data_IF_143334334101
#
_entry.id   IF_143334334101
#
_cell.length_a   1.000
_cell.length_b   1.000
_cell.length_c   1.000
_cell.angle_alpha   90.00
_cell.angle_beta   90.00
_cell.angle_gamma   90.00
#
_symmetry.space_group_name_H-M   'P 1'
#
loop_
_entity.id
_entity.type
_entity.pdbx_description
1 polymer ?
#
# COMPACT_ATOMS: atom_id res chain seq x y z
N UNK A 1 -7.76 -11.40 -6.72
CA UNK A 1 -7.88 -11.66 -5.72
C UNK A 1 -7.50 -9.99 -5.28
N UNK A 2 -6.46 -9.53 -5.54
CA UNK A 2 -5.53 -8.48 -5.46
C UNK A 2 -6.52 -7.24 -5.98
N UNK A 3 -7.06 -7.67 -7.63
CA UNK A 3 -7.80 -6.33 -7.86
C UNK A 3 -8.91 -5.66 -7.11
N UNK A 4 -9.57 -6.98 -6.69
CA UNK A 4 -11.37 -6.63 -6.30
C UNK A 4 -11.04 -6.23 -4.56
N UNK A 5 -10.21 -6.21 -3.66
CA UNK A 5 -9.99 -5.62 -2.49
C UNK A 5 -8.70 -4.04 -2.62
N UNK A 6 -8.16 -4.13 -3.82
CA UNK A 6 -7.94 -2.93 -4.49
C UNK A 6 -8.95 -1.86 -4.74
N UNK A 7 -9.81 -2.28 -5.62
CA UNK A 7 -11.17 -1.95 -5.84
C UNK A 7 -12.01 -1.55 -5.03
N UNK A 8 -12.22 -1.95 -3.73
CA UNK A 8 -12.75 -2.26 -2.92
C UNK A 8 -12.32 -0.75 -1.72
N UNK A 9 -10.87 -1.12 -1.69
CA UNK A 9 -10.36 0.63 -0.96
C UNK A 9 -10.11 1.59 -1.35
N UNK A 10 -10.34 1.38 -3.00
CA UNK A 10 -10.01 2.65 -3.46
C UNK A 10 -11.59 2.75 -3.78
N UNK A 11 -13.10 2.33 -3.81
CA UNK A 11 -14.01 2.70 -3.38
C UNK A 11 -14.87 3.37 -2.49
N UNK A 12 -13.91 2.81 -0.88
CA UNK A 12 -14.09 3.21 0.54
C UNK A 12 -13.16 4.77 0.53
N UNK A 13 -12.19 5.07 0.09
CA UNK A 13 -11.71 6.26 -0.61
C UNK A 13 -12.24 7.15 -0.69
N UNK A 14 -12.77 6.93 -1.92
CA UNK A 14 -13.74 8.11 -3.03
C UNK A 14 -15.21 8.28 -2.19
N UNK A 15 -15.85 7.70 -1.76
CA UNK A 15 -17.05 7.57 -0.52
C UNK A 15 -16.67 8.38 0.33
N UNK A 16 -15.49 8.51 1.10
CA UNK A 16 -15.10 9.39 2.41
C UNK A 16 -15.11 10.86 2.39
N UNK A 17 -14.94 11.12 0.89
CA UNK A 17 -13.70 12.43 0.86
C UNK A 17 -14.86 13.63 0.13
N UNK A 18 -14.35 14.63 0.54
CA UNK A 18 -14.78 16.04 0.00
C UNK A 18 -14.76 16.58 -1.08
N UNK A 19 -15.67 16.93 -2.02
CA UNK A 19 -15.49 17.28 -3.34
C UNK A 19 -14.40 18.24 -3.69
N UNK A 20 -13.82 18.99 -3.07
CA UNK A 20 -12.82 20.54 -3.17
C UNK A 20 -11.63 19.79 -2.35
N UNK A 21 -10.89 18.49 -1.92
CA UNK A 21 -9.51 18.58 -1.23
C UNK A 21 -8.61 18.28 -2.37
N UNK A 22 -7.14 18.63 -2.03
CA UNK A 22 -6.28 18.57 -3.49
C UNK A 22 -5.86 17.06 -3.18
N UNK A 23 -5.86 16.10 -4.42
CA UNK A 23 -6.12 14.91 -4.60
C UNK A 23 -4.44 14.48 -4.22
N UNK A 24 -4.47 13.85 -3.01
CA UNK A 24 -3.17 12.80 -2.36
C UNK A 24 -2.74 11.61 -2.43
N UNK A 25 -1.91 11.01 -2.97
CA UNK A 25 -1.90 9.54 -3.08
C UNK A 25 -1.87 9.15 -1.41
N UNK A 26 -2.97 7.91 -1.94
CA UNK A 26 -3.04 7.02 -0.56
C UNK A 26 -2.27 5.74 -0.90
N UNK A 27 -0.79 5.51 -0.04
CA UNK A 27 -0.62 4.20 -0.40
C UNK A 27 -1.32 3.03 0.77
N UNK A 28 -1.08 1.81 0.52
CA UNK A 28 -1.75 0.88 0.89
C UNK A 28 -0.52 -0.08 0.56
N UNK A 29 -0.15 -0.74 1.79
CA UNK A 29 1.00 -1.80 1.97
C UNK A 29 0.09 -3.37 2.03
N UNK A 30 0.27 -4.46 1.58
CA UNK A 30 -0.04 -5.48 1.11
C UNK A 30 0.15 -6.43 1.47
N UNK A 31 -0.11 -7.42 2.75
CA UNK A 31 1.46 -8.39 2.81
C UNK A 31 0.08 -9.86 2.05
N UNK A 32 0.60 -10.31 1.08
CA UNK A 32 0.38 -11.43 0.56
C UNK A 32 1.27 -12.76 0.57
N UNK A 33 0.74 -13.60 0.08
CA UNK A 33 1.44 -14.77 -0.39
C UNK A 33 1.46 -15.07 -2.12
N UNK A 34 2.58 -15.21 -2.69
CA UNK A 34 2.32 -15.60 -4.42
C UNK A 34 1.86 -16.85 -4.21
N UNK A 35 1.38 -17.17 -5.97
CA UNK A 35 1.66 -18.46 -6.20
C UNK A 35 2.33 -19.48 -6.41
N UNK A 36 3.81 -19.07 -5.90
CA UNK A 36 5.00 -20.34 -5.33
C UNK A 36 4.77 -20.09 -4.02
N UNK A 37 3.62 -20.18 -3.31
CA UNK A 37 3.91 -19.53 -1.65
C UNK A 37 5.25 -18.47 -0.78
N UNK A 38 5.74 -17.89 -1.60
CA UNK A 38 6.43 -17.27 -1.15
C UNK A 38 5.96 -15.81 -0.94
N UNK A 39 5.97 -14.97 0.40
CA UNK A 39 5.63 -14.05 1.40
C UNK A 39 6.03 -12.73 0.57
N UNK A 40 5.09 -12.14 0.08
CA UNK A 40 5.43 -10.84 -0.80
C UNK A 40 4.48 -9.57 -0.19
N UNK A 41 5.21 -8.53 -0.01
CA UNK A 41 4.89 -7.42 0.25
C UNK A 41 4.42 -6.35 -0.78
N UNK A 42 3.27 -5.82 -0.84
CA UNK A 42 3.03 -4.97 -2.18
C UNK A 42 2.80 -3.56 -1.74
N UNK A 43 2.96 -2.48 -2.10
CA UNK A 43 2.59 -1.32 -2.19
C UNK A 43 1.67 -0.71 -3.65
N UNK A 44 0.68 -0.43 -3.50
CA UNK A 44 -0.41 0.35 -4.03
C UNK A 44 -0.36 1.33 -3.86
N UNK A 45 -0.41 2.41 -4.91
CA UNK A 45 -0.73 3.96 -4.67
C UNK A 45 -2.13 3.97 -5.46
N UNK A 46 -3.13 4.63 -4.50
CA UNK A 46 -4.01 5.09 -4.73
C UNK A 46 -4.44 6.61 -4.94
N UNK A 47 -4.26 7.08 -6.44
CA UNK A 47 -4.56 8.37 -6.35
C UNK A 47 -5.90 8.96 -6.86
N UNK A 48 -6.75 10.18 -7.31
CA UNK A 48 -7.43 10.40 -7.79
C UNK A 48 -8.16 9.50 -9.18
N UNK A 49 -6.66 9.59 -9.64
CA UNK A 49 -7.59 8.89 -11.01
C UNK A 49 -7.15 7.90 -11.13
N UNK A 50 -6.24 6.95 -10.64
CA UNK A 50 -6.20 5.67 -10.73
C UNK A 50 -5.08 4.69 -9.24
N UNK A 51 -5.34 3.50 -9.23
CA UNK A 51 -4.94 2.89 -8.24
C UNK A 51 -3.51 2.03 -9.00
N UNK A 52 -2.60 2.01 -8.43
CA UNK A 52 -1.52 1.31 -9.35
C UNK A 52 -0.78 0.57 -8.36
N UNK A 53 -0.61 -0.60 -8.94
CA UNK A 53 0.62 -1.49 -8.01
C UNK A 53 2.12 -1.00 -8.05
N UNK A 54 2.76 -0.31 -7.40
CA UNK A 54 3.93 0.62 -7.49
C UNK A 54 4.93 -0.29 -6.81
N UNK A 55 5.12 -1.38 -6.15
CA UNK A 55 6.46 -2.11 -5.70
C UNK A 55 5.69 -3.37 -5.29
N UNK A 56 6.25 -4.74 -5.44
CA UNK A 56 6.31 -5.54 -4.97
C UNK A 56 7.50 -6.48 -4.47
N UNK A 57 7.79 -6.73 -3.53
CA UNK A 57 8.84 -7.47 -2.64
C UNK A 57 9.01 -8.51 -2.27
N UNK A 58 9.36 -9.61 -2.42
CA UNK A 58 9.85 -10.77 -1.80
C UNK A 58 10.61 -10.75 -0.60
N UNK A 59 9.67 -11.64 0.39
CA UNK A 59 10.05 -11.11 1.58
C UNK A 59 10.18 -12.45 2.13
N UNK A 60 11.00 -13.63 1.08
CA UNK A 60 11.44 -15.05 1.67
C UNK A 60 12.90 -14.71 2.94
N UNK A 61 12.39 -15.28 3.93
CA UNK A 61 13.76 -15.42 5.34
C UNK A 61 13.59 -14.10 5.78
N UNK A 62 12.69 -12.70 5.49
CA UNK A 62 12.64 -11.74 5.80
C UNK A 62 11.10 -12.09 7.01
N UNK A 63 12.00 -11.04 8.36
CA UNK A 63 10.79 -10.69 9.06
C UNK A 63 10.41 -8.91 8.97
N UNK A 64 8.73 -9.75 8.88
CA UNK A 64 7.99 -8.36 8.48
C UNK A 64 7.66 -7.73 9.48
N UNK A 65 8.37 -7.36 10.55
CA UNK A 65 7.97 -6.19 11.50
C UNK A 65 7.57 -4.59 11.01
N UNK A 66 7.13 -4.03 11.99
CA UNK A 66 7.02 -3.07 11.79
C UNK A 66 7.79 -1.87 11.08
N UNK A 67 9.24 -2.11 11.72
CA UNK A 67 10.14 -1.19 10.62
C UNK A 67 10.37 -1.27 9.25
N UNK A 68 10.32 -3.10 9.19
CA UNK A 68 10.47 -3.39 7.97
C UNK A 68 9.33 -3.00 6.83
N UNK A 69 8.53 -2.72 7.50
CA UNK A 69 7.11 -2.10 6.66
C UNK A 69 7.13 -0.64 6.74
N UNK A 70 7.69 -0.08 7.75
CA UNK A 70 7.68 1.68 7.68
C UNK A 70 8.63 2.04 6.49
N UNK A 71 9.96 0.91 6.85
CA UNK A 71 11.32 1.44 5.70
C UNK A 71 10.76 1.25 3.95
N UNK A 72 9.71 -0.11 4.38
CA UNK A 72 9.46 -0.64 2.57
C UNK A 72 8.71 1.11 2.21
N UNK A 73 7.35 1.41 3.22
CA UNK A 73 6.78 2.54 2.43
C UNK A 73 7.39 3.74 2.31
N UNK A 74 8.44 4.46 3.15
CA UNK A 74 9.46 5.69 3.62
C UNK A 74 10.26 5.35 1.88
N UNK A 75 11.19 4.10 1.37
CA UNK A 75 11.37 4.33 0.49
C UNK A 75 10.98 4.63 -0.46
N UNK A 76 9.76 3.84 -1.00
CA UNK A 76 8.77 4.42 -1.87
C UNK A 76 8.23 5.97 -2.21
N UNK A 77 7.84 6.57 -0.91
CA UNK A 77 7.62 8.13 -1.01
C UNK A 77 9.18 8.84 -0.90
N UNK A 78 9.72 8.33 -0.43
CA UNK A 78 11.61 9.01 -0.85
C UNK A 78 11.51 8.77 -2.50
N UNK A 79 10.85 8.16 -3.05
CA UNK A 79 11.22 7.93 -5.02
C UNK A 79 10.23 8.80 -5.44
N UNK A 80 9.16 9.09 -5.05
CA UNK A 80 8.06 9.84 -5.77
C UNK A 80 8.77 11.14 -5.82
N UNK A 81 8.27 12.05 -7.03
CA UNK A 81 8.45 13.34 -7.60
C UNK A 81 8.42 14.43 -6.42
N UNK A 82 7.27 13.80 -5.64
CA UNK A 82 6.50 14.83 -4.77
C UNK A 82 6.17 14.19 -3.48
N UNK A 83 7.35 13.86 -2.08
CA UNK A 83 6.51 13.14 -1.13
C UNK A 83 5.39 13.56 -0.33
N UNK A 84 5.37 14.81 -0.32
CA UNK A 84 4.51 15.63 0.11
C UNK A 84 2.85 15.68 -0.57
N UNK A 85 2.88 14.83 -1.53
CA UNK A 85 1.61 14.39 -2.02
C UNK A 85 1.12 13.37 -1.46
N UNK A 86 1.83 11.93 -0.65
CA UNK A 86 1.12 11.67 0.31
C UNK A 86 0.48 11.92 1.50
N UNK A 87 -0.89 11.90 1.49
CA UNK A 87 -1.75 12.46 2.44
C UNK A 87 -2.43 11.05 3.43
N UNK A 88 -2.12 9.80 3.31
CA UNK A 88 -2.44 8.73 4.21
C UNK A 88 -1.31 7.42 3.57
N UNK A 89 -1.22 6.30 4.86
CA UNK A 89 -0.35 5.21 4.54
C UNK A 89 -1.99 4.15 4.96
N UNK A 90 -2.74 3.22 4.86
CA UNK A 90 -2.94 2.02 5.33
C UNK A 90 -1.51 0.74 4.97
N UNK A 91 -1.95 -0.13 6.34
CA UNK A 91 -1.65 -1.14 6.57
C UNK A 91 -2.22 -2.27 6.71
N UNK A 92 -2.37 -3.55 6.48
CA UNK A 92 -3.58 -4.46 6.99
C UNK A 92 -2.62 -4.71 8.79
N UNK A 93 -3.47 -4.76 9.10
CA UNK A 93 -3.19 -5.21 10.59
C UNK A 93 -3.20 -6.88 11.07
N UNK A 94 -2.48 -7.28 10.35
CA UNK A 94 -2.09 -8.55 9.97
C UNK A 94 -1.20 -9.03 11.57
N UNK A 95 -2.10 -9.59 12.42
CA UNK A 95 -1.41 -9.74 14.07
C UNK A 95 0.02 -10.63 13.35
N UNK A 96 0.99 -10.38 13.72
CA UNK A 96 2.37 -11.16 13.52
C UNK A 96 1.92 -12.70 14.24
N UNK A 97 1.72 -13.64 14.02
CA UNK A 97 1.31 -14.92 14.40
C UNK A 97 2.52 -15.52 15.45
N UNK A 98 1.75 -15.62 16.95
CA UNK A 98 2.42 -15.93 17.51
C UNK A 98 2.26 -17.93 17.44
#
# INVERSE_FOLDING_TARGET
MLTADADRVTAQILTKRAPNEKFGSTIVSDVATDGCKRPINNLIDISAELAELVKAEDCTGKTKDKQFIADFVIDYVKSLQDPFSVVQVLMDNATPGL
#
